data_IF_554177451209
#
_entry.id   IF_554177451209
#
_cell.length_a   1.000
_cell.length_b   1.000
_cell.length_c   1.000
_cell.angle_alpha   90.00
_cell.angle_beta   90.00
_cell.angle_gamma   90.00
#
_symmetry.space_group_name_H-M   'P 1'
#
loop_
_entity.id
_entity.type
_entity.pdbx_description
1 polymer ?
#
# COMPACT_ATOMS: atom_id res chain seq x y z
N UNK A 1 8.58 25.98 11.09
CA UNK A 1 8.05 24.91 11.77
C UNK A 1 8.64 23.39 11.38
N UNK A 2 9.35 23.21 12.87
CA UNK A 2 10.07 21.92 13.18
C UNK A 2 9.34 20.91 12.19
N UNK A 3 9.92 19.44 11.22
CA UNK A 3 9.20 18.61 10.30
C UNK A 3 8.53 17.58 11.46
N UNK A 4 9.19 17.53 12.86
CA UNK A 4 8.65 16.69 13.47
C UNK A 4 7.21 17.38 14.63
N UNK A 5 7.38 18.63 14.82
CA UNK A 5 6.34 19.06 15.06
C UNK A 5 4.85 18.91 14.19
N UNK A 6 4.91 19.44 13.33
CA UNK A 6 4.49 19.43 12.14
C UNK A 6 3.64 18.29 11.86
N UNK A 7 4.55 16.76 11.86
CA UNK A 7 4.34 15.59 11.87
C UNK A 7 3.69 14.88 12.98
N UNK A 8 3.65 15.67 14.41
CA UNK A 8 3.25 15.38 15.26
C UNK A 8 1.58 16.31 15.51
N UNK A 9 1.20 17.28 15.27
CA UNK A 9 0.53 17.84 15.13
C UNK A 9 -0.84 17.08 13.28
N UNK A 10 -0.23 16.98 12.79
CA UNK A 10 -1.34 16.54 11.67
C UNK A 10 -1.47 14.53 11.91
N UNK A 11 -0.97 14.72 13.03
CA UNK A 11 -1.20 12.57 13.54
C UNK A 11 -2.26 13.01 14.20
N UNK A 12 -2.38 13.91 15.04
CA UNK A 12 -4.32 14.06 16.00
C UNK A 12 -4.73 14.93 15.28
N UNK A 13 -4.75 15.32 13.94
CA UNK A 13 -5.48 15.85 13.04
C UNK A 13 -5.76 17.37 13.01
N UNK A 14 -5.04 17.78 13.75
CA UNK A 14 -4.58 19.28 14.17
C UNK A 14 -4.01 19.86 12.67
N UNK A 15 -4.44 20.73 11.63
CA UNK A 15 -4.28 21.31 10.86
C UNK A 15 -4.27 20.06 9.33
N UNK A 16 -5.34 19.07 9.64
CA UNK A 16 -6.13 18.69 8.59
C UNK A 16 -7.48 19.06 8.54
N UNK A 17 -7.40 20.08 7.64
CA UNK A 17 -8.67 21.26 7.24
C UNK A 17 -9.91 20.41 6.82
N UNK A 18 -9.71 19.24 5.95
CA UNK A 18 -10.76 19.13 5.04
C UNK A 18 -11.30 17.58 5.99
N UNK A 19 -12.40 17.74 6.29
CA UNK A 19 -13.09 16.73 6.65
C UNK A 19 -12.99 15.05 6.73
N UNK A 20 -12.83 15.06 4.77
CA UNK A 20 -12.65 13.53 4.33
C UNK A 20 -11.00 13.52 4.90
N UNK A 21 -9.81 14.27 4.70
CA UNK A 21 -8.83 13.86 5.72
C UNK A 21 -8.80 13.68 6.83
N UNK A 22 -9.23 14.46 7.82
CA UNK A 22 -9.40 13.74 9.05
C UNK A 22 -10.25 12.91 9.72
N UNK A 23 -11.49 12.49 8.70
CA UNK A 23 -11.62 11.46 8.98
C UNK A 23 -10.86 10.20 8.93
N UNK A 24 -10.04 9.99 7.53
CA UNK A 24 -9.10 8.98 7.16
C UNK A 24 -7.87 8.93 7.98
N UNK A 25 -7.41 10.10 8.58
CA UNK A 25 -6.22 10.19 9.52
C UNK A 25 -7.04 9.39 10.96
N UNK A 26 -7.94 9.97 11.53
CA UNK A 26 -8.75 9.28 12.87
C UNK A 26 -9.37 7.90 12.61
N UNK A 27 -9.95 7.91 11.61
CA UNK A 27 -10.56 6.34 11.48
C UNK A 27 -10.18 5.50 10.54
N UNK A 28 -9.04 5.53 9.89
CA UNK A 28 -8.18 4.67 8.76
C UNK A 28 -6.57 4.69 9.03
N UNK A 29 -5.93 5.28 9.58
CA UNK A 29 -4.93 5.46 9.81
C UNK A 29 -4.44 4.77 11.25
N UNK A 30 -5.20 5.70 11.92
CA UNK A 30 -5.18 5.35 13.59
C UNK A 30 -5.98 4.52 14.43
N UNK A 31 -7.06 4.06 13.15
CA UNK A 31 -7.81 3.06 13.53
C UNK A 31 -7.06 1.69 14.61
N UNK A 32 -7.55 1.47 15.40
CA UNK A 32 -7.52 0.29 16.77
C UNK A 32 -8.42 -0.50 16.93
N UNK A 33 -9.38 -0.38 16.22
CA UNK A 33 -10.32 -1.85 16.33
C UNK A 33 -9.63 -3.22 16.19
N UNK A 34 -9.92 -4.89 17.17
CA UNK A 34 -9.23 -5.68 16.60
C UNK A 34 -10.20 -5.97 15.55
N UNK A 35 -10.26 -5.67 14.45
CA UNK A 35 -10.94 -6.63 13.17
C UNK A 35 -10.07 -8.38 13.36
N UNK A 36 -11.61 -9.00 12.71
CA UNK A 36 -10.79 -10.25 12.42
C UNK A 36 -10.04 -11.07 12.31
N UNK A 37 -10.10 -10.26 10.72
CA UNK A 37 -8.98 -10.64 10.20
C UNK A 37 -7.26 -10.54 10.61
N UNK A 38 -7.02 -9.95 11.52
CA UNK A 38 -6.01 -9.53 12.28
C UNK A 38 -5.68 -10.67 13.36
N UNK A 39 -6.52 -11.36 13.30
CA UNK A 39 -6.07 -12.97 14.37
C UNK A 39 -6.02 -13.92 12.78
N UNK A 40 -6.30 -13.67 12.26
CA UNK A 40 -6.06 -14.53 10.72
C UNK A 40 -4.36 -14.62 10.41
N UNK A 41 -4.30 -13.01 10.19
CA UNK A 41 -3.02 -12.46 9.43
C UNK A 41 -1.77 -13.27 10.94
N UNK A 42 -2.48 -13.17 12.09
CA UNK A 42 -1.20 -12.77 13.41
C UNK A 42 -0.87 -14.99 13.41
N UNK A 43 -1.61 -15.69 13.20
CA UNK A 43 -1.69 -17.46 12.86
C UNK A 43 -1.07 -17.63 11.54
N UNK A 44 -1.67 -17.18 10.64
CA UNK A 44 -0.62 -17.32 8.97
C UNK A 44 1.06 -16.79 9.40
N UNK A 45 1.10 -15.68 9.94
CA UNK A 45 2.87 -14.93 10.31
C UNK A 45 3.63 -15.94 10.94
N UNK A 46 2.74 -16.99 12.03
CA UNK A 46 3.48 -17.34 12.93
C UNK A 46 3.77 -18.84 12.44
N UNK A 47 2.44 -19.61 11.55
CA UNK A 47 2.54 -20.62 10.69
C UNK A 47 4.26 -20.37 9.35
N UNK A 48 4.05 -19.57 8.92
CA UNK A 48 4.72 -19.41 7.72
C UNK A 48 6.31 -18.52 8.10
N UNK A 49 6.58 -18.25 9.84
CA UNK A 49 7.63 -17.34 9.35
C UNK A 49 8.76 -18.53 9.74
N UNK A 50 10.06 -18.38 8.86
CA UNK A 50 10.98 -17.19 8.58
C UNK A 50 10.59 -17.51 6.82
N UNK A 51 9.62 -17.87 6.08
CA UNK A 51 9.94 -18.11 4.47
C UNK A 51 9.47 -16.99 3.58
N UNK A 52 8.97 -15.73 4.23
CA UNK A 52 8.62 -15.10 3.28
C UNK A 52 9.51 -13.58 3.56
N UNK A 53 10.33 -12.33 3.10
CA UNK A 53 9.39 -11.19 3.23
C UNK A 53 8.66 -10.63 3.90
N UNK A 54 8.63 -10.24 5.54
CA UNK A 54 7.05 -10.30 6.26
C UNK A 54 7.63 -8.62 6.87
N UNK A 55 6.66 -8.18 6.33
CA UNK A 55 6.31 -6.53 7.05
C UNK A 55 6.17 -6.60 8.19
N UNK A 56 6.40 -6.05 9.30
CA UNK A 56 5.85 -5.92 10.90
C UNK A 56 3.83 -6.14 10.46
N UNK A 57 3.68 -6.56 11.83
CA UNK A 57 2.03 -7.19 11.85
C UNK A 57 1.63 -5.63 11.62
N UNK A 58 2.23 -4.46 12.24
CA UNK A 58 1.18 -3.16 12.31
C UNK A 58 1.79 -2.59 11.00
N UNK A 59 2.24 -3.12 9.86
CA UNK A 59 2.10 -2.77 8.53
C UNK A 59 0.93 -3.41 7.68
N UNK A 60 1.14 -4.35 7.56
CA UNK A 60 -0.26 -5.91 7.26
C UNK A 60 -1.55 -5.16 8.12
N UNK A 61 -1.72 -5.23 8.95
CA UNK A 61 -2.96 -4.45 9.92
C UNK A 61 -3.21 -3.23 9.15
N UNK A 62 -2.18 -2.13 9.20
CA UNK A 62 -2.80 -0.83 7.96
C UNK A 62 -3.09 -1.13 6.18
N UNK A 63 -2.04 -2.70 5.94
CA UNK A 63 -2.97 -2.62 4.42
C UNK A 63 -4.22 -2.75 4.23
N UNK A 64 -4.46 -3.77 5.56
CA UNK A 64 -5.55 -4.60 5.35
C UNK A 64 -6.51 -3.29 5.59
N UNK A 65 -6.77 -2.21 6.68
CA UNK A 65 -7.22 -1.17 6.74
C UNK A 65 -7.52 -0.43 5.44
N UNK A 66 -6.10 -0.22 4.69
CA UNK A 66 -6.04 1.12 3.15
C UNK A 66 -7.37 -0.42 2.14
N UNK A 67 -7.24 -1.18 2.33
CA UNK A 67 -8.22 -1.80 1.49
C UNK A 67 -9.61 -1.95 1.59
N UNK A 68 -9.40 -2.03 2.80
CA UNK A 68 -11.37 -2.28 3.42
C UNK A 68 -11.47 -0.67 3.32
N UNK A 69 -10.89 0.16 3.12
CA UNK A 69 -11.65 1.92 3.20
C UNK A 69 -11.64 2.19 1.71
N UNK A 70 -10.75 1.63 0.97
CA UNK A 70 -10.88 1.63 -0.77
C UNK A 70 -11.78 1.24 -1.18
N UNK A 71 -12.20 -0.03 -0.86
CA UNK A 71 -13.24 -1.23 -1.78
C UNK A 71 -12.49 -1.82 -3.04
N UNK A 72 -11.56 -2.32 -3.65
CA UNK A 72 -10.94 -1.96 -4.75
C UNK A 72 -11.68 -3.19 -5.50
N UNK A 73 -11.83 -3.18 -6.50
CA UNK A 73 -12.11 -4.31 -7.28
C UNK A 73 -11.12 -5.17 -7.77
N UNK A 74 -9.82 -4.56 -8.31
CA UNK A 74 -8.82 -5.19 -8.31
C UNK A 74 -7.53 -4.48 -7.49
N UNK A 75 -6.29 -5.25 -6.79
CA UNK A 75 -5.38 -5.23 -6.07
C UNK A 75 -4.43 -5.61 -6.36
N UNK A 76 -2.75 -5.29 -7.00
CA UNK A 76 -1.76 -5.04 -7.57
C UNK A 76 -0.91 -4.84 -6.59
N UNK A 77 0.01 -6.01 -6.37
CA UNK A 77 1.38 -6.11 -5.21
C UNK A 77 2.15 -6.55 -6.02
N UNK A 78 3.42 -5.16 -6.30
CA UNK A 78 4.58 -5.42 -6.76
C UNK A 78 5.85 -5.92 -5.56
N UNK A 79 6.61 -6.99 -6.01
CA UNK A 79 7.94 -7.06 -4.76
C UNK A 79 6.72 -8.01 -3.72
N UNK A 80 6.21 -9.07 -3.90
CA UNK A 80 5.17 -9.24 -2.94
C UNK A 80 5.72 -10.19 -1.48
N UNK A 81 5.10 -10.05 -0.37
CA UNK A 81 5.14 -10.42 0.90
C UNK A 81 3.57 -10.94 1.20
N UNK A 82 3.76 -10.59 2.76
CA UNK A 82 2.60 -11.40 3.69
C UNK A 82 1.49 -10.29 3.12
N UNK A 83 1.77 -8.78 2.66
CA UNK A 83 0.92 -7.79 2.62
C UNK A 83 -0.09 -8.03 1.89
N UNK A 84 0.12 -9.06 0.57
CA UNK A 84 -0.82 -9.40 -0.32
C UNK A 84 -2.17 -10.08 0.14
N UNK A 85 -1.65 -11.07 1.03
CA UNK A 85 -2.56 -11.70 2.03
C UNK A 85 -3.30 -11.07 2.95
N UNK A 86 -2.69 -10.19 3.52
CA UNK A 86 -3.55 -8.54 4.55
C UNK A 86 -4.63 -8.31 3.37
N UNK A 87 -4.11 -7.59 2.32
CA UNK A 87 -5.14 -6.79 1.66
C UNK A 87 -6.27 -8.05 1.04
N UNK A 88 -6.24 -9.29 0.42
CA UNK A 88 -6.84 -10.35 0.31
C UNK A 88 -7.93 -10.71 1.01
N UNK A 89 -7.68 -11.01 2.37
CA UNK A 89 -8.68 -11.17 3.34
C UNK A 89 -9.50 -9.79 3.67
N UNK A 90 -8.86 -8.64 3.47
CA UNK A 90 -9.54 -7.61 4.00
C UNK A 90 -10.68 -7.45 2.58
N UNK A 91 -10.49 -7.69 1.49
CA UNK A 91 -11.44 -7.57 0.37
C UNK A 91 -11.36 -9.09 -0.02
N UNK A 92 -12.30 -10.41 0.43
CA UNK A 92 -12.51 -11.48 -0.53
C UNK A 92 -13.35 -11.53 -1.69
N UNK A 93 -14.04 -10.29 -2.23
CA UNK A 93 -14.42 -9.76 -3.60
C UNK A 93 -13.44 -9.45 -4.67
N UNK A 94 -12.43 -8.89 -4.28
CA UNK A 94 -11.34 -8.16 -5.09
C UNK A 94 -10.58 -9.50 -5.91
N UNK A 95 -9.95 -9.12 -6.61
CA UNK A 95 -9.18 -9.86 -7.74
C UNK A 95 -7.87 -9.44 -7.03
N UNK A 96 -7.10 -10.04 -6.43
CA UNK A 96 -5.73 -9.81 -5.66
C UNK A 96 -4.37 -10.68 -6.45
N UNK A 97 -3.78 -9.96 -7.00
CA UNK A 97 -2.43 -10.51 -7.94
C UNK A 97 -1.39 -10.03 -6.90
N UNK A 98 -0.41 -10.52 -7.11
CA UNK A 98 0.75 -10.55 -6.23
C UNK A 98 2.19 -10.81 -7.11
N UNK A 99 2.96 -10.43 -7.51
CA UNK A 99 4.10 -9.79 -8.19
C UNK A 99 5.19 -10.43 -7.90
N UNK A 100 6.02 -11.26 -8.23
CA UNK A 100 6.98 -11.55 -7.48
C UNK A 100 8.00 -12.16 -8.79
N UNK A 101 9.63 -11.95 -8.13
CA UNK A 101 10.87 -12.26 -9.18
C UNK A 101 11.09 -13.56 -8.83
N UNK A 102 11.65 -13.92 -7.22
CA UNK A 102 11.99 -14.65 -6.82
C UNK A 102 11.70 -16.43 -6.86
N UNK A 103 12.39 -17.17 -6.52
CA UNK A 103 11.67 -18.33 -6.84
C UNK A 103 11.63 -19.08 -5.31
N UNK A 104 12.19 -18.45 -4.11
CA UNK A 104 12.37 -18.63 -2.81
C UNK A 104 11.09 -18.66 -2.13
N UNK A 105 10.62 -17.43 -2.26
CA UNK A 105 9.17 -16.76 -2.24
C UNK A 105 8.18 -17.15 -2.68
N UNK A 106 8.36 -17.80 -4.28
CA UNK A 106 7.09 -18.57 -5.04
C UNK A 106 6.57 -19.73 -4.31
N UNK A 107 7.83 -20.43 -3.92
CA UNK A 107 7.53 -22.08 -3.20
C UNK A 107 6.61 -21.81 -2.27
N UNK A 108 7.01 -20.79 -1.13
CA UNK A 108 6.64 -20.61 0.08
C UNK A 108 5.35 -19.54 -0.05
N UNK A 109 4.83 -19.16 -0.85
CA UNK A 109 3.85 -18.27 -1.24
C UNK A 109 2.85 -19.49 -2.04
N UNK A 110 3.11 -20.27 -2.37
CA UNK A 110 2.31 -21.31 -2.90
C UNK A 110 1.65 -22.40 -2.02
N UNK A 111 1.96 -22.22 -0.74
CA UNK A 111 1.19 -22.78 0.67
C UNK A 111 0.29 -22.34 0.92
N UNK A 112 0.31 -20.52 1.33
CA UNK A 112 -0.42 -20.01 1.21
C UNK A 112 -1.45 -20.07 0.48
N UNK A 113 -1.75 -19.52 -0.88
CA UNK A 113 -2.81 -19.62 -2.07
C UNK A 113 -3.66 -20.79 -1.45
N UNK A 114 -3.29 -21.83 -0.97
CA UNK A 114 -4.21 -22.80 -0.84
C UNK A 114 -5.41 -22.17 -0.26
N UNK A 115 -4.78 -21.77 1.45
CA UNK A 115 -6.23 -20.84 2.13
C UNK A 115 -6.82 -19.32 1.92
N UNK A 116 -6.13 -18.94 0.28
CA UNK A 116 -6.36 -17.83 0.32
C UNK A 116 -6.52 -18.03 -1.45
N UNK A 117 -8.01 -18.29 -2.29
CA UNK A 117 -7.76 -18.83 -3.36
C UNK A 117 -8.54 -17.63 -4.01
N UNK A 118 -8.51 -16.14 -3.68
CA UNK A 118 -8.64 -15.07 -4.39
C UNK A 118 -7.28 -14.62 -4.56
N UNK A 119 -6.18 -14.99 -4.09
CA UNK A 119 -4.74 -14.34 -4.26
C UNK A 119 -4.27 -15.02 -5.53
N UNK A 120 -3.72 -14.47 -6.87
CA UNK A 120 -2.95 -14.81 -7.54
C UNK A 120 -1.80 -14.58 -7.66
N UNK A 121 -0.84 -15.52 -7.57
CA UNK A 121 0.59 -15.16 -7.73
C UNK A 121 1.07 -15.43 -9.31
N UNK A 122 1.86 -14.57 -9.59
CA UNK A 122 2.64 -13.98 -11.04
C UNK A 122 4.04 -14.49 -10.86
N UNK A 123 4.54 -14.74 -11.25
CA UNK A 123 6.19 -15.16 -11.16
C UNK A 123 6.57 -14.29 -12.54
N UNK A 124 8.21 -14.07 -12.64
CA UNK A 124 8.74 -13.43 -13.78
C UNK A 124 9.33 -11.64 -13.39
N UNK A 125 9.51 -11.19 -14.74
CA UNK A 125 9.95 -9.87 -14.55
C UNK A 125 8.82 -9.09 -14.14
N UNK A 126 8.83 -8.06 -13.01
CA UNK A 126 7.91 -7.29 -12.27
C UNK A 126 7.30 -6.42 -13.11
N UNK A 127 7.82 -5.54 -13.85
CA UNK A 127 7.93 -4.46 -15.22
C UNK A 127 7.19 -5.12 -15.83
N UNK A 128 7.14 -6.26 -16.51
CA UNK A 128 6.79 -7.22 -17.57
C UNK A 128 5.33 -7.30 -17.52
N UNK A 129 4.93 -7.85 -16.42
CA UNK A 129 4.28 -8.69 -15.30
C UNK A 129 2.95 -7.35 -15.07
N UNK A 130 3.30 -6.34 -14.29
CA UNK A 130 2.61 -5.16 -14.11
C UNK A 130 2.58 -4.32 -15.37
N UNK A 131 2.92 -4.37 -16.57
CA UNK A 131 2.57 -3.46 -17.81
C UNK A 131 1.46 -4.42 -18.24
N UNK A 132 1.53 -5.91 -18.46
CA UNK A 132 0.55 -6.78 -19.02
C UNK A 132 -1.15 -6.56 -18.17
N UNK A 133 -0.81 -6.25 -16.83
CA UNK A 133 -2.38 -6.09 -15.99
C UNK A 133 -2.36 -4.91 -15.97
N UNK A 134 -1.93 -3.95 -16.45
CA UNK A 134 -2.02 -2.63 -16.32
C UNK A 134 -2.99 -2.29 -17.83
N UNK A 135 -2.69 -3.14 -18.76
CA UNK A 135 -3.53 -2.99 -20.09
C UNK A 135 -4.97 -3.96 -19.83
N UNK A 136 -5.13 -5.13 -19.50
CA UNK A 136 -5.22 -5.81 -19.38
C UNK A 136 -6.73 -5.29 -18.46
N UNK A 137 -6.71 -5.02 -17.17
CA UNK A 137 -7.76 -4.09 -16.38
C UNK A 137 -7.87 -2.42 -16.85
N UNK A 138 -6.72 -1.82 -17.51
CA UNK A 138 -7.03 -0.65 -18.33
C UNK A 138 -6.83 0.24 -17.09
N UNK A 139 -7.77 0.29 -15.93
CA UNK A 139 -7.10 1.02 -14.66
C UNK A 139 -6.86 0.76 -13.30
N UNK A 140 -6.77 1.17 -12.40
CA UNK A 140 -5.70 0.76 -11.40
C UNK A 140 -6.10 1.09 -9.78
N UNK A 141 -7.32 0.41 -9.08
CA UNK A 141 -7.79 0.62 -7.92
C UNK A 141 -6.68 0.67 -6.91
N UNK A 142 -6.46 -0.51 -6.28
CA UNK A 142 -4.82 -0.40 -5.71
C UNK A 142 -4.07 -1.07 -5.88
N UNK A 143 -2.84 -0.13 -6.34
CA UNK A 143 -1.56 -0.57 -6.51
C UNK A 143 -0.59 -0.97 -5.10
N UNK A 144 0.16 -1.27 -4.75
CA UNK A 144 1.18 -1.96 -3.43
C UNK A 144 2.33 -1.80 -3.90
N UNK A 145 3.29 -0.98 -3.89
CA UNK A 145 4.95 -1.49 -4.07
C UNK A 145 5.38 -1.66 -3.08
N UNK A 146 6.27 -2.82 -2.79
CA UNK A 146 6.56 -3.46 -1.68
C UNK A 146 7.70 -3.60 -1.68
N UNK A 147 8.35 -4.75 -1.56
CA UNK A 147 10.21 -5.10 -2.10
C UNK A 147 10.56 -5.18 -3.72
N UNK A 148 10.68 -4.03 -3.80
CA UNK A 148 10.76 -3.65 -5.38
C UNK A 148 12.70 -2.79 -5.30
N UNK A 149 13.18 -2.58 -6.38
CA UNK A 149 14.36 -1.79 -6.76
C UNK A 149 13.38 -0.86 -8.00
N UNK A 150 12.28 -1.41 -8.74
CA UNK A 150 11.70 -0.74 -9.47
C UNK A 150 10.27 0.03 -9.11
N UNK A 151 10.48 0.86 -8.24
CA UNK A 151 9.43 0.92 -7.56
C UNK A 151 9.15 2.50 -8.03
N UNK A 152 10.09 3.32 -8.87
CA UNK A 152 9.75 4.36 -9.79
C UNK A 152 9.31 3.93 -10.81
N UNK A 153 9.34 3.19 -11.47
CA UNK A 153 8.78 2.66 -12.75
C UNK A 153 7.45 2.14 -12.67
N UNK A 154 7.39 1.50 -11.52
CA UNK A 154 6.16 0.71 -11.48
C UNK A 154 4.87 1.96 -11.14
N UNK A 155 5.25 3.57 -10.55
CA UNK A 155 4.25 4.00 -9.91
C UNK A 155 4.36 5.15 -11.59
N UNK A 156 5.32 5.15 -12.35
CA UNK A 156 5.59 5.92 -13.55
C UNK A 156 4.25 4.88 -14.66
N UNK A 157 4.55 3.40 -14.77
CA UNK A 157 3.90 2.75 -15.55
C UNK A 157 2.03 3.13 -14.98
N UNK A 158 2.02 3.05 -13.58
CA UNK A 158 0.59 3.34 -13.18
C UNK A 158 -0.31 4.25 -12.96
N UNK A 159 0.57 5.86 -13.35
CA UNK A 159 -0.16 6.90 -13.36
C UNK A 159 -0.79 7.49 -14.24
N UNK A 160 -0.95 7.12 -15.64
CA UNK A 160 -1.46 7.27 -16.77
C UNK A 160 -3.18 6.25 -16.57
N UNK A 161 -3.05 5.43 -15.57
CA UNK A 161 -4.06 4.17 -15.22
C UNK A 161 -4.34 4.74 -14.49
N UNK A 162 -4.52 6.00 -13.19
CA UNK A 162 -5.25 6.05 -12.04
C UNK A 162 -6.50 6.67 -12.25
N UNK A 163 -7.50 6.85 -11.31
CA UNK A 163 -8.70 6.78 -11.30
C UNK A 163 -8.94 8.04 -10.08
N UNK A 164 -10.09 8.50 -9.70
CA UNK A 164 -10.60 9.21 -8.41
C UNK A 164 -10.25 7.86 -7.50
N UNK A 165 -10.49 7.27 -7.54
CA UNK A 165 -10.60 6.06 -6.64
C UNK A 165 -9.59 5.18 -6.24
N UNK A 166 -8.59 5.69 -7.04
CA UNK A 166 -7.00 4.95 -7.36
C UNK A 166 -6.02 4.90 -5.68
N UNK A 167 -5.50 4.08 -5.10
CA UNK A 167 -4.64 4.18 -4.44
C UNK A 167 -3.29 3.80 -4.32
N UNK A 168 -2.16 4.29 -4.35
CA UNK A 168 -1.10 3.83 -4.22
C UNK A 168 -0.36 3.54 -3.07
N UNK A 169 -0.15 2.54 -2.79
CA UNK A 169 0.94 2.43 -1.48
C UNK A 169 2.06 2.21 -1.99
N UNK A 170 3.11 3.17 -1.16
CA UNK A 170 4.39 2.53 -1.46
C UNK A 170 5.25 2.53 -0.20
N UNK A 171 6.27 1.71 -0.32
CA UNK A 171 6.96 1.33 1.53
C UNK A 171 8.34 1.56 1.17
N UNK A 172 8.89 1.65 2.21
CA UNK A 172 10.03 1.83 2.76
C UNK A 172 10.52 3.41 2.05
N UNK A 173 9.88 4.21 1.98
CA UNK A 173 10.08 5.55 1.66
C UNK A 173 11.39 6.17 2.13
N UNK A 174 11.72 6.02 3.27
CA UNK A 174 13.17 6.45 3.68
C UNK A 174 14.01 5.50 3.65
N UNK A 175 14.54 4.48 2.93
CA UNK A 175 15.21 3.48 2.70
C UNK A 175 16.48 3.39 2.61
N UNK A 176 16.43 5.06 1.73
CA UNK A 176 17.72 5.26 0.79
C UNK A 176 17.79 6.80 0.90
N UNK A 177 18.21 7.47 0.44
CA UNK A 177 18.34 9.26 0.04
C UNK A 177 17.49 9.28 -1.29
N UNK A 178 17.69 8.46 -2.34
CA UNK A 178 17.30 9.00 -3.65
C UNK A 178 15.74 8.13 -3.08
N UNK A 179 15.47 7.34 -2.59
CA UNK A 179 14.08 7.11 -2.67
C UNK A 179 13.07 8.42 -1.23
N UNK A 180 13.70 8.68 -0.57
CA UNK A 180 13.24 10.02 0.18
C UNK A 180 13.45 11.22 -0.82
N UNK A 181 14.04 11.07 -1.89
CA UNK A 181 14.45 12.44 -2.83
C UNK A 181 13.15 12.15 -4.04
N UNK A 182 13.24 11.15 -4.46
CA UNK A 182 12.36 10.92 -5.34
C UNK A 182 10.60 11.14 -4.40
N UNK A 183 10.51 10.28 -3.28
CA UNK A 183 9.36 10.31 -2.72
C UNK A 183 8.83 12.07 -2.83
N UNK A 184 9.77 12.46 -2.32
CA UNK A 184 9.39 14.56 -1.91
C UNK A 184 9.09 14.70 -3.47
N UNK A 185 9.66 14.26 -4.44
CA UNK A 185 9.41 14.76 -6.01
C UNK A 185 8.05 14.44 -6.23
N UNK A 186 7.96 13.40 -6.03
CA UNK A 186 6.57 13.08 -6.70
C UNK A 186 5.17 13.22 -5.44
N UNK A 187 5.45 13.64 -4.37
CA UNK A 187 4.45 14.91 -3.55
C UNK A 187 4.11 16.16 -4.07
N UNK A 188 5.38 16.53 -4.29
CA UNK A 188 4.96 18.02 -5.70
C UNK A 188 4.91 18.23 -6.75
N UNK A 189 4.69 16.73 -7.45
CA UNK A 189 4.28 16.97 -9.10
C UNK A 189 2.85 16.87 -9.06
N UNK A 190 2.59 17.65 -9.66
CA UNK A 190 1.11 17.66 -10.18
C UNK A 190 0.51 16.77 -10.82
N UNK A 191 0.77 15.66 -10.83
CA UNK A 191 0.21 14.37 -11.07
C UNK A 191 0.02 13.26 -10.21
N UNK A 192 0.27 13.90 -8.77
CA UNK A 192 0.20 13.16 -7.82
C UNK A 192 -1.77 14.24 -7.03
N UNK A 193 -2.35 13.55 -6.53
CA UNK A 193 -3.03 14.17 -5.19
C UNK A 193 -2.65 14.52 -4.10
N UNK A 194 -3.62 13.87 -3.22
CA UNK A 194 -3.55 13.92 -1.57
C UNK A 194 -2.38 13.00 -1.05
N UNK A 195 -1.36 12.83 -0.75
CA UNK A 195 -0.33 12.01 -0.11
C UNK A 195 0.01 12.28 1.22
N UNK A 196 -0.44 11.16 1.68
CA UNK A 196 0.28 10.86 3.21
C UNK A 196 1.99 10.11 3.33
N UNK A 197 2.58 10.61 4.29
CA UNK A 197 3.77 10.38 4.49
C UNK A 197 3.93 9.95 6.11
N UNK A 198 3.91 8.56 6.10
CA UNK A 198 3.53 7.76 7.51
C UNK A 198 5.28 7.48 7.83
N UNK A 199 6.32 7.95 7.52
CA UNK A 199 7.56 7.91 7.51
C UNK A 199 8.22 6.51 6.92
N UNK A 200 7.77 5.41 7.20
CA UNK A 200 8.06 4.18 5.95
C UNK A 200 6.99 4.18 5.46
N UNK A 201 6.08 4.23 4.86
CA UNK A 201 4.90 3.85 4.07
C UNK A 201 4.21 5.58 3.41
N UNK A 202 4.25 5.04 2.14
CA UNK A 202 3.41 6.96 1.56
C UNK A 202 2.42 6.33 0.94
N UNK A 203 1.39 7.33 0.76
CA UNK A 203 0.19 6.95 0.22
C UNK A 203 -0.25 8.17 -1.21
N UNK A 204 -0.84 8.05 -1.84
CA UNK A 204 -1.04 8.93 -2.80
C UNK A 204 -2.32 8.48 -3.18
N UNK A 205 -3.73 8.98 -2.90
CA UNK A 205 -4.75 9.42 -3.54
C UNK A 205 -5.00 10.20 -4.89
N UNK A 206 -5.83 10.06 -5.67
CA UNK A 206 -6.02 10.65 -7.24
C UNK A 206 -7.34 11.52 -7.02
N UNK A 207 -8.10 11.57 -5.99
CA UNK A 207 -9.02 12.26 -5.90
C UNK A 207 -9.17 14.01 -6.57
N UNK A 208 -9.40 14.29 -7.63
CA UNK A 208 -9.28 15.65 -8.38
C UNK A 208 -10.50 16.25 -7.57
N UNK A 209 -11.35 16.16 -6.95
CA UNK A 209 -12.17 16.93 -6.64
C UNK A 209 -11.91 17.52 -5.01
N UNK A 210 -11.15 16.89 -4.53
CA UNK A 210 -10.36 17.24 -3.45
C UNK A 210 -8.95 18.13 -3.76
N UNK A 211 -8.66 19.33 -3.10
CA UNK A 211 -7.24 19.90 -3.20
C UNK A 211 -6.03 19.27 -3.06
N UNK A 212 -5.07 19.00 -3.94
CA UNK A 212 -4.15 18.49 -3.72
C UNK A 212 -3.49 19.22 -2.05
N UNK A 213 -2.93 17.97 -1.36
CA UNK A 213 -2.10 18.39 -0.18
C UNK A 213 -1.07 17.37 0.40
N UNK A 214 -0.29 17.72 1.26
CA UNK A 214 0.46 16.63 1.56
C UNK A 214 0.57 16.46 2.81
N UNK A 215 0.53 15.21 3.45
CA UNK A 215 0.15 14.88 5.25
C UNK A 215 1.14 14.03 5.70
N UNK A 216 1.86 14.74 6.66
CA UNK A 216 2.89 13.77 7.10
C UNK A 216 2.39 13.37 8.76
N UNK A 217 2.06 11.99 9.10
CA UNK A 217 1.84 11.61 9.99
C UNK A 217 2.51 10.46 10.41
N UNK A 218 2.52 10.70 11.84
CA UNK A 218 3.20 9.54 12.86
C UNK A 218 2.04 8.41 13.04
N UNK A 219 2.07 7.07 12.99
CA UNK A 219 1.34 6.08 13.46
C UNK A 219 1.91 5.61 14.45
N UNK A 220 3.09 5.98 15.06
CA UNK A 220 3.56 5.61 16.47
C UNK A 220 2.87 6.07 17.63
N UNK A 221 2.72 5.91 18.32
CA UNK A 221 2.43 6.45 19.95
C UNK A 221 3.40 7.25 20.36
#
# INVERSE_FOLDING_TARGET
>A
MNKWLRRKRNSWGYGVQSPNDFYFVQHVLREKFPYYGYAVLEELAHKHHPLFPSYPASTNQLLFRLANYVHPDTIIEVGAGTSAIAMSISCPSAQCIAIISSDSCHEAMLSLLNEQPQLELKKGDEMEILSQLIREFGTIDLLHIAHTDYYQEAVDAALPHVTDHTLIVVEDICSSKEKHKWWKSLQESERTGITYDLKSTGLIFFDRSRHKNSYWINLKK
#
